data_IF_171943918080
#
_entry.id   IF_171943918080
#
_cell.length_a   1.000
_cell.length_b   1.000
_cell.length_c   1.000
_cell.angle_alpha   90.00
_cell.angle_beta   90.00
_cell.angle_gamma   90.00
#
_symmetry.space_group_name_H-M   'P 1'
#
loop_
_entity.id
_entity.type
_entity.pdbx_description
1 polymer ?
#
# COMPACT_ATOMS: atom_id res chain seq x y z
N UNK A 1 11.58 0.86 -4.01
CA UNK A 1 10.24 0.36 -3.40
C UNK A 1 11.73 -0.81 -2.57
N UNK A 2 11.67 -0.79 -1.03
CA UNK A 2 12.57 -1.50 -0.25
C UNK A 2 11.80 -2.60 0.62
N UNK A 3 12.32 -3.86 1.92
CA UNK A 3 11.84 -4.20 2.26
C UNK A 3 12.59 -3.92 3.55
N UNK A 4 12.03 -4.19 4.57
CA UNK A 4 12.76 -3.76 5.91
C UNK A 4 12.71 -4.98 6.64
N UNK A 5 13.80 -5.69 7.11
CA UNK A 5 14.03 -6.96 8.12
C UNK A 5 13.29 -6.60 8.97
N UNK A 6 12.42 -7.24 9.75
CA UNK A 6 11.57 -6.71 10.63
C UNK A 6 11.96 -7.86 12.23
N UNK A 7 12.36 -8.54 11.96
CA UNK A 7 12.75 -9.70 12.99
C UNK A 7 14.55 -9.52 13.67
N UNK A 8 14.92 -8.21 13.69
CA UNK A 8 15.87 -7.45 13.79
C UNK A 8 16.24 -6.51 15.50
N UNK A 9 17.19 -6.20 15.74
CA UNK A 9 17.00 -4.92 17.20
C UNK A 9 16.17 -4.09 16.33
N UNK A 10 15.91 -3.27 16.88
CA UNK A 10 15.03 -1.96 16.68
C UNK A 10 16.32 -0.99 16.15
N UNK A 11 17.36 -0.62 17.11
CA UNK A 11 18.52 -0.30 15.92
C UNK A 11 19.13 -0.63 14.77
N UNK A 12 18.35 -1.65 13.99
CA UNK A 12 19.67 -2.83 13.21
C UNK A 12 18.37 -2.71 11.47
N UNK A 13 17.14 -2.49 11.99
CA UNK A 13 16.09 -2.64 10.88
C UNK A 13 16.40 -1.66 9.34
N UNK A 14 16.56 -0.21 9.64
CA UNK A 14 16.62 0.30 8.71
C UNK A 14 18.48 0.59 8.06
N UNK A 15 19.05 0.32 8.82
CA UNK A 15 20.54 -0.33 8.36
C UNK A 15 20.63 -0.71 6.71
N UNK A 16 21.08 -0.05 5.80
CA UNK A 16 21.07 -0.74 3.80
C UNK A 16 21.52 -2.11 4.43
N UNK A 17 22.32 -2.66 5.43
CA UNK A 17 22.31 -4.30 5.14
C UNK A 17 20.95 -4.99 5.28
N UNK A 18 19.85 -4.45 5.86
CA UNK A 18 18.91 -5.10 6.11
C UNK A 18 18.14 -4.83 4.85
N UNK A 19 18.06 -3.84 4.07
CA UNK A 19 17.34 -3.35 3.51
C UNK A 19 17.26 -4.52 2.03
N UNK A 20 16.23 -4.75 1.82
CA UNK A 20 15.97 -5.67 0.55
C UNK A 20 15.50 -4.79 -0.61
N UNK A 21 16.09 -3.96 -1.56
CA UNK A 21 15.50 -3.64 -2.80
C UNK A 21 14.69 -4.37 -3.82
N UNK A 22 13.11 -4.25 -3.78
CA UNK A 22 12.03 -4.58 -4.18
C UNK A 22 11.85 -4.14 -5.61
N UNK A 23 12.43 -2.78 -5.92
CA UNK A 23 12.07 -2.69 -7.34
C UNK A 23 12.20 -0.71 -7.71
N UNK A 24 12.55 -0.75 -8.27
CA UNK A 24 12.81 0.82 -9.18
C UNK A 24 12.01 1.21 -10.06
N UNK A 25 11.13 2.58 -9.71
CA UNK A 25 10.39 3.10 -10.47
C UNK A 25 10.78 3.70 -11.65
N UNK A 26 11.15 3.20 -13.18
CA UNK A 26 11.64 3.60 -14.31
C UNK A 26 12.03 5.47 -14.22
N UNK A 27 12.98 6.13 -14.47
CA UNK A 27 12.71 7.62 -14.47
C UNK A 27 12.33 8.47 -15.70
N UNK A 28 12.16 9.69 -16.32
CA UNK A 28 12.62 10.60 -15.75
C UNK A 28 11.68 11.16 -14.10
N UNK A 29 10.47 10.65 -14.84
CA UNK A 29 9.52 11.63 -14.03
C UNK A 29 8.80 10.33 -13.32
N UNK A 30 8.36 10.85 -12.09
CA UNK A 30 7.09 9.75 -11.19
C UNK A 30 5.99 9.07 -11.65
N UNK A 31 6.29 7.81 -11.56
CA UNK A 31 4.85 7.19 -11.97
C UNK A 31 3.52 7.47 -11.04
N UNK A 32 2.95 7.39 -12.42
CA UNK A 32 1.14 7.14 -11.73
C UNK A 32 0.68 6.35 -10.88
N UNK A 33 -0.24 6.56 -9.99
CA UNK A 33 -0.75 5.43 -9.36
C UNK A 33 -1.13 3.88 -10.66
N UNK A 34 -1.67 4.01 -11.43
CA UNK A 34 -2.31 2.98 -12.14
C UNK A 34 -0.74 2.56 -13.01
N UNK A 35 0.08 3.23 -13.23
CA UNK A 35 1.51 2.43 -13.65
C UNK A 35 2.33 1.80 -12.78
N UNK A 36 2.18 2.23 -11.30
CA UNK A 36 3.20 1.93 -10.34
C UNK A 36 2.54 0.25 -9.97
N UNK A 37 1.05 0.31 -10.26
CA UNK A 37 0.48 -0.72 -9.61
C UNK A 37 0.85 -2.09 -11.08
N UNK A 38 1.14 -1.90 -12.15
CA UNK A 38 1.77 -3.10 -12.81
C UNK A 38 2.79 -4.08 -12.16
N UNK A 39 4.52 -3.51 -11.68
CA UNK A 39 5.22 -3.65 -11.38
C UNK A 39 4.42 -4.30 -9.69
N UNK A 40 3.97 -3.61 -9.21
CA UNK A 40 3.68 -4.00 -7.62
C UNK A 40 3.06 -5.70 -7.63
N UNK A 41 2.30 -5.59 -8.78
CA UNK A 41 1.37 -7.13 -8.68
C UNK A 41 2.20 -8.24 -8.27
N UNK A 42 3.80 -8.28 -9.20
CA UNK A 42 4.73 -9.19 -9.11
C UNK A 42 4.60 -9.59 -7.13
N UNK A 43 5.30 -8.27 -6.99
CA UNK A 43 6.24 -8.41 -5.44
C UNK A 43 4.97 -8.87 -4.26
N UNK A 44 3.54 -8.10 -4.62
CA UNK A 44 1.97 -8.56 -3.91
C UNK A 44 2.14 -10.16 -4.02
N UNK A 45 2.00 -10.77 -5.58
CA UNK A 45 1.67 -12.26 -5.46
C UNK A 45 3.16 -13.03 -4.92
N UNK A 46 4.34 -12.61 -4.73
CA UNK A 46 5.51 -13.31 -4.19
C UNK A 46 5.02 -13.01 -2.67
N UNK A 47 4.82 -11.67 -2.01
CA UNK A 47 4.75 -12.20 -0.61
C UNK A 47 3.07 -12.50 -0.14
N UNK A 48 2.23 -12.98 -0.84
CA UNK A 48 1.04 -13.76 -0.36
C UNK A 48 1.93 -15.50 -0.92
N UNK A 49 2.31 -15.79 -1.91
CA UNK A 49 3.36 -17.14 -1.47
C UNK A 49 4.20 -17.31 -0.70
N UNK A 50 5.07 -16.30 -0.11
CA UNK A 50 5.52 -16.43 1.25
C UNK A 50 5.38 -16.37 2.31
N UNK A 51 3.65 -15.67 2.47
CA UNK A 51 2.75 -15.79 3.71
C UNK A 51 2.12 -16.78 3.81
N UNK A 52 1.62 -17.61 2.57
CA UNK A 52 0.56 -19.37 2.19
C UNK A 52 1.47 -20.55 2.61
N UNK A 53 2.56 -20.52 1.79
CA UNK A 53 3.41 -21.32 1.48
C UNK A 53 4.86 -21.64 2.12
N UNK A 54 5.47 -20.20 2.14
CA UNK A 54 6.70 -19.52 2.81
C UNK A 54 7.78 -20.68 1.77
N UNK A 55 8.87 -20.32 2.18
CA UNK A 55 10.15 -21.26 1.38
C UNK A 55 11.06 -21.22 2.12
N UNK A 56 11.80 -22.60 2.11
CA UNK A 56 12.63 -23.96 2.95
C UNK A 56 13.81 -23.07 2.40
N UNK A 57 14.75 -22.73 3.06
CA UNK A 57 16.42 -21.94 3.22
C UNK A 57 16.86 -23.40 3.65
N UNK A 58 18.25 -23.33 3.10
CA UNK A 58 19.02 -24.30 3.71
C UNK A 58 19.98 -23.34 4.31
N UNK A 59 21.13 -23.44 5.45
CA UNK A 59 21.78 -23.07 6.01
C UNK A 59 22.55 -24.23 6.55
N UNK A 60 23.77 -23.47 6.93
CA UNK A 60 25.22 -24.99 7.54
C UNK A 60 25.13 -25.37 8.76
N UNK A 61 24.10 -24.88 9.42
CA UNK A 61 23.45 -25.27 10.74
C UNK A 61 22.40 -25.89 10.51
N UNK A 62 21.71 -25.97 9.76
CA UNK A 62 20.36 -26.38 9.23
C UNK A 62 20.37 -27.20 7.65
N UNK A 63 21.01 -27.92 6.97
CA UNK A 63 21.39 -28.87 6.47
C UNK A 63 20.10 -28.98 5.05
N UNK A 64 19.07 -29.80 5.95
CA UNK A 64 17.86 -30.34 5.59
C UNK A 64 16.83 -28.80 5.29
N UNK A 65 16.55 -27.90 5.62
CA UNK A 65 16.36 -26.64 5.30
C UNK A 65 15.63 -26.33 6.39
N UNK A 66 15.15 -24.90 6.77
CA UNK A 66 13.87 -24.47 7.39
C UNK A 66 12.99 -23.52 6.68
N UNK A 67 11.57 -23.86 7.08
CA UNK A 67 10.77 -23.46 6.14
C UNK A 67 10.48 -21.64 7.11
N UNK A 68 10.63 -20.77 6.09
CA UNK A 68 10.43 -19.43 6.45
C UNK A 68 9.28 -18.58 5.66
N UNK A 69 8.63 -18.16 6.78
CA UNK A 69 7.42 -17.46 6.15
C UNK A 69 7.37 -15.83 6.34
N UNK A 70 7.17 -15.19 5.35
CA UNK A 70 7.54 -13.57 5.16
C UNK A 70 5.53 -13.14 5.70
N UNK A 71 5.92 -12.11 6.43
CA UNK A 71 4.59 -11.11 6.64
C UNK A 71 4.96 -9.88 6.37
N UNK A 72 4.11 -8.83 5.54
CA UNK A 72 4.27 -7.82 5.48
C UNK A 72 3.31 -6.78 6.37
N UNK A 73 4.12 -6.41 7.09
CA UNK A 73 3.99 -5.57 8.45
C UNK A 73 3.40 -4.00 8.38
N UNK A 74 3.71 -3.44 7.57
CA UNK A 74 3.43 -2.11 7.26
C UNK A 74 3.91 -1.61 5.80
N UNK A 75 3.52 -0.67 5.27
CA UNK A 75 4.15 0.27 4.31
C UNK A 75 4.16 1.61 5.25
N UNK A 76 5.54 2.05 4.63
CA UNK A 76 6.44 3.36 5.21
C UNK A 76 6.73 4.23 4.54
N UNK A 77 5.92 5.21 3.85
CA UNK A 77 5.89 6.24 2.80
C UNK A 77 5.38 7.50 3.03
N UNK A 78 6.15 8.44 2.41
CA UNK A 78 5.24 9.71 2.67
C UNK A 78 3.50 9.73 2.19
N UNK A 79 2.72 10.73 1.97
CA UNK A 79 1.80 10.44 1.80
C UNK A 79 1.04 10.43 0.62
N UNK A 80 1.92 11.16 -0.30
CA UNK A 80 1.59 10.92 -2.11
C UNK A 80 2.04 9.30 -2.37
N UNK A 81 3.32 8.49 -2.22
CA UNK A 81 3.68 7.57 -2.22
C UNK A 81 2.80 6.57 -1.97
N UNK A 82 1.82 6.56 -0.24
CA UNK A 82 1.17 5.62 -0.04
C UNK A 82 0.23 5.85 -0.53
N UNK A 83 -0.06 7.37 -1.00
CA UNK A 83 -2.04 6.70 -1.61
C UNK A 83 -1.72 6.37 -3.12
N UNK A 84 -0.41 6.57 -3.78
CA UNK A 84 -0.23 5.52 -4.89
C UNK A 84 0.21 3.80 -4.61
N UNK A 85 0.52 3.93 -3.89
CA UNK A 85 0.60 1.68 -3.57
C UNK A 85 -0.50 1.41 -3.11
N UNK A 86 -1.47 2.17 -1.79
CA UNK A 86 -2.59 1.66 -0.98
C UNK A 86 -3.63 2.03 -2.34
N UNK A 87 -3.42 2.63 -2.78
CA UNK A 87 -4.88 2.99 -4.10
C UNK A 87 -6.11 3.85 -3.31
N UNK A 88 -4.98 5.11 -2.31
CA UNK A 88 -6.15 6.35 -1.63
C UNK A 88 -5.80 7.00 -2.73
N UNK A 89 -6.96 8.02 -2.04
CA UNK A 89 -6.69 9.52 -2.96
C UNK A 89 -5.94 10.43 -2.09
N UNK A 90 -5.43 11.26 -2.97
CA UNK A 90 -4.20 12.59 -1.85
C UNK A 90 -5.65 13.12 -0.99
N UNK A 91 -4.89 14.16 -0.44
CA UNK A 91 -5.39 15.02 0.79
C UNK A 91 -5.76 16.21 0.08
N UNK A 92 -5.82 16.71 -1.07
CA UNK A 92 -6.64 17.33 -2.00
C UNK A 92 -8.24 16.89 -2.46
N UNK A 93 -8.36 15.64 -2.57
CA UNK A 93 -9.27 14.79 -2.89
C UNK A 93 -10.53 15.44 -2.05
N UNK A 94 -11.74 16.06 -2.72
CA UNK A 94 -13.26 16.97 -2.01
C UNK A 94 -13.53 16.02 -1.12
N UNK A 95 -13.44 14.51 -1.53
CA UNK A 95 -14.32 13.83 -0.93
C UNK A 95 -13.92 12.33 -0.04
N UNK A 96 -12.75 12.17 -0.30
CA UNK A 96 -11.61 11.27 0.40
C UNK A 96 -10.23 11.50 0.62
N UNK A 97 -10.34 12.82 1.22
CA UNK A 97 -8.58 13.56 1.41
C UNK A 97 -8.25 12.72 2.72
N UNK A 98 -8.68 11.95 3.65
CA UNK A 98 -8.23 11.17 4.67
C UNK A 98 -8.23 9.76 4.39
N UNK A 99 -7.13 9.18 4.49
CA UNK A 99 -6.99 7.32 4.19
C UNK A 99 -7.05 6.62 5.44
N UNK A 100 -8.14 7.14 7.05
CA UNK A 100 -8.37 7.38 8.08
C UNK A 100 -9.73 6.94 7.74
N UNK A 101 -10.21 8.07 7.60
CA UNK A 101 -11.69 8.07 8.00
C UNK A 101 -12.22 8.58 6.64
N UNK A 102 -13.85 9.03 7.21
CA UNK A 102 -14.87 9.24 5.50
C UNK A 102 -14.96 10.81 5.79
N UNK A 103 -14.23 11.37 6.23
CA UNK A 103 -13.99 13.10 6.18
C UNK A 103 -13.92 13.55 4.71
N UNK A 104 -15.13 14.81 4.63
CA UNK A 104 -14.72 15.56 2.93
C UNK A 104 -13.92 16.64 3.76
N UNK A 105 -13.08 17.03 2.76
CA UNK A 105 -11.98 18.05 2.35
C UNK A 105 -12.07 19.20 2.69
N UNK A 106 -13.60 19.61 2.84
CA UNK A 106 -14.32 21.33 3.56
C UNK A 106 -14.49 21.18 5.05
N UNK A 107 -14.26 19.78 5.54
CA UNK A 107 -14.52 19.55 6.90
C UNK A 107 -13.26 19.17 7.97
N UNK A 108 -11.80 19.04 7.19
CA UNK A 108 -11.10 18.55 7.72
C UNK A 108 -10.72 19.14 8.98
N UNK A 109 -10.77 20.45 8.40
CA UNK A 109 -10.76 21.71 10.32
C UNK A 109 -11.73 21.58 11.15
N UNK A 110 -12.51 20.91 10.98
CA UNK A 110 -14.24 20.79 11.75
C UNK A 110 -13.35 19.93 13.08
N UNK A 111 -14.09 20.77 14.39
CA UNK A 111 -13.83 19.75 15.72
C UNK A 111 -14.00 18.13 15.61
N UNK A 112 -15.11 17.74 14.44
CA UNK A 112 -15.30 16.23 14.80
C UNK A 112 -14.18 15.31 13.72
N UNK A 113 -13.32 16.55 12.94
CA UNK A 113 -12.13 15.69 12.44
C UNK A 113 -11.05 15.52 13.27
N UNK A 114 -10.97 17.00 13.69
CA UNK A 114 -9.82 17.06 15.28
C UNK A 114 -9.86 15.83 16.37
N UNK A 115 -11.09 15.77 16.06
CA UNK A 115 -11.43 14.63 17.58
C UNK A 115 -11.50 13.03 16.97
N UNK A 116 -11.40 12.58 15.72
CA UNK A 116 -11.33 11.42 14.66
C UNK A 116 -12.84 11.30 14.99
N UNK A 117 -14.00 12.01 15.51
CA UNK A 117 -15.32 11.49 15.57
C UNK A 117 -15.69 10.88 14.30
N UNK A 118 -15.27 10.99 13.13
CA UNK A 118 -15.68 10.72 11.59
C UNK A 118 -15.72 9.05 11.35
N UNK A 119 -16.44 8.46 10.80
CA UNK A 119 -16.88 7.03 10.69
C UNK A 119 -15.18 6.89 10.05
N UNK A 120 -14.70 5.29 10.39
CA UNK A 120 -13.63 4.90 9.93
C UNK A 120 -13.54 4.00 8.70
N UNK A 121 -12.53 4.54 7.76
CA UNK A 121 -12.66 3.25 6.27
C UNK A 121 -13.00 1.60 6.72
N UNK A 122 -13.28 1.01 6.09
CA UNK A 122 -13.34 -0.16 6.05
C UNK A 122 -12.36 -0.74 4.75
N UNK A 123 -11.55 -1.55 5.32
CA UNK A 123 -10.71 -2.10 4.43
C UNK A 123 -11.16 -3.22 3.39
N UNK A 124 -12.41 -4.05 3.50
CA UNK A 124 -13.05 -4.69 2.81
C UNK A 124 -13.54 -3.80 1.48
N UNK A 125 -14.20 -2.76 2.07
CA UNK A 125 -15.26 -1.64 1.12
C UNK A 125 -14.24 -1.36 0.31
N UNK A 126 -12.66 -0.58 0.91
CA UNK A 126 -11.71 -0.34 0.48
C UNK A 126 -11.10 -1.11 -0.75
N UNK A 127 -11.01 -2.33 -0.75
CA UNK A 127 -10.78 -3.45 -1.59
C UNK A 127 -11.53 -3.58 -2.48
N UNK A 128 -12.66 -3.23 -2.16
CA UNK A 128 -14.03 -4.00 -3.33
C UNK A 128 -14.14 -2.80 -3.93
N UNK A 129 -13.97 -1.64 -3.75
CA UNK A 129 -13.56 -0.41 -4.68
C UNK A 129 -12.68 -0.42 -5.54
N UNK A 130 -11.35 -0.68 -5.05
CA UNK A 130 -10.20 -0.49 -5.78
C UNK A 130 -10.32 -2.19 -7.04
N UNK A 131 -10.93 -3.14 -6.70
CA UNK A 131 -11.29 -4.19 -8.04
C UNK A 131 -11.83 -2.84 -8.52
N UNK A 132 -13.25 -2.70 -8.27
CA UNK A 132 -14.45 -2.06 -9.09
C UNK A 132 -13.66 -1.16 -10.43
N UNK A 133 -12.71 -0.17 -9.43
CA UNK A 133 -11.49 0.82 -10.17
C UNK A 133 -11.19 -0.18 -11.55
N UNK A 134 -10.32 -1.01 -10.74
CA UNK A 134 -9.77 -1.83 -11.83
C UNK A 134 -10.02 -2.80 -12.50
N UNK A 135 -11.56 -3.22 -12.48
CA UNK A 135 -12.13 -3.86 -14.05
C UNK A 135 -12.97 -2.56 -15.17
N UNK A 136 -12.33 -1.43 -14.71
CA UNK A 136 -13.23 -0.33 -15.62
C UNK A 136 -12.38 -0.13 -16.72
N UNK A 137 -12.66 -0.31 -18.24
CA UNK A 137 -11.90 -0.62 -19.23
C UNK A 137 -11.30 0.24 -20.08
N UNK A 138 -11.55 1.49 -19.19
CA UNK A 138 -11.36 2.95 -19.80
C UNK A 138 -10.96 4.33 -18.83
N UNK A 139 -9.27 4.84 -19.25
CA UNK A 139 -9.46 5.82 -18.18
C UNK A 139 -9.93 6.81 -17.94
N UNK A 140 -11.09 7.34 -18.82
CA UNK A 140 -11.95 7.95 -18.44
C UNK A 140 -13.05 7.71 -17.20
N UNK A 141 -13.54 6.28 -17.37
CA UNK A 141 -14.33 5.82 -16.23
C UNK A 141 -13.59 5.45 -15.17
N UNK A 142 -12.68 5.64 -15.20
CA UNK A 142 -11.66 5.13 -13.95
C UNK A 142 -11.62 6.80 -13.44
N UNK A 143 -11.44 7.63 -14.13
CA UNK A 143 -11.21 9.10 -13.34
C UNK A 143 -12.64 9.87 -12.68
N UNK A 144 -13.81 9.09 -13.85
CA UNK A 144 -15.43 9.55 -13.47
C UNK A 144 -15.54 8.76 -11.91
N UNK A 145 -14.91 7.36 -11.84
CA UNK A 145 -15.37 6.45 -11.02
C UNK A 145 -14.70 7.34 -9.79
N UNK A 146 -12.85 7.45 -9.94
CA UNK A 146 -12.18 8.15 -8.52
C UNK A 146 -13.21 9.58 -8.40
N UNK A 147 -13.51 10.22 -9.00
CA UNK A 147 -14.02 11.54 -9.07
C UNK A 147 -15.41 11.19 -7.98
N UNK A 148 -16.37 10.34 -8.06
CA UNK A 148 -17.51 9.95 -7.58
C UNK A 148 -17.36 8.84 -6.19
N UNK A 149 -16.73 8.10 -6.39
CA UNK A 149 -17.17 6.77 -5.69
C UNK A 149 -16.25 7.18 -4.34
N UNK A 150 -14.96 7.87 -4.06
CA UNK A 150 -14.99 8.06 -3.04
C UNK A 150 -14.98 9.37 -2.04
N UNK A 151 -16.70 9.54 -2.41
CA UNK A 151 -17.24 10.44 -1.86
C UNK A 151 -19.19 10.70 -1.49
N UNK A 152 -19.53 8.61 -1.80
CA UNK A 152 -20.36 8.15 -0.87
C UNK A 152 -20.30 8.25 0.57
#
# INVERSE_FOLDING_TARGET
MSFCIQNVLESERYRADNLILSGMPPGPTEPNADQLQHPLKLIVDDLIELYENGVIITTPEYPEGILVRVALVGIIADHPAMCKLCGFADKNHKFAPCTKCTVLYDKLASKKSLKNDFPARNGEEHRRLCYQYAALPTSKLKEEFFKKILGG
#
